data_IF_874593173542
#
_entry.id   IF_874593173542
#
_cell.length_a   1.000
_cell.length_b   1.000
_cell.length_c   1.000
_cell.angle_alpha   90.00
_cell.angle_beta   90.00
_cell.angle_gamma   90.00
#
_symmetry.space_group_name_H-M   'P 1'
#
loop_
_entity.id
_entity.type
_entity.pdbx_description
1 polymer ?
#
# COMPACT_ATOMS: atom_id res chain seq x y z
N UNK A 1 24.11 28.07 -0.72
CA UNK A 1 22.37 27.37 -0.85
C UNK A 1 22.24 26.00 -1.17
N UNK A 2 22.19 25.36 -0.59
CA UNK A 2 22.27 23.91 -1.14
C UNK A 2 20.97 23.85 -0.98
N UNK A 3 20.40 23.40 -2.17
CA UNK A 3 19.14 22.82 -2.47
C UNK A 3 19.13 21.88 -2.60
N UNK A 4 18.84 20.82 -1.67
CA UNK A 4 18.37 19.49 -1.23
C UNK A 4 17.07 19.42 -2.08
N UNK A 5 17.34 19.05 -3.41
CA UNK A 5 16.02 18.38 -3.98
C UNK A 5 15.27 16.95 -3.46
N UNK A 6 14.99 17.16 -2.51
CA UNK A 6 13.87 16.39 -1.64
C UNK A 6 12.90 16.10 -2.67
N UNK A 7 13.11 14.90 -3.44
CA UNK A 7 11.96 14.62 -4.41
C UNK A 7 10.92 14.20 -3.30
N UNK A 8 10.10 14.83 -2.94
CA UNK A 8 9.28 14.66 -2.23
C UNK A 8 8.22 13.38 -2.96
N UNK A 9 8.40 11.86 -2.94
CA UNK A 9 7.89 11.22 -3.65
C UNK A 9 6.39 10.99 -3.30
N UNK A 10 5.83 12.16 -3.31
CA UNK A 10 4.54 11.77 -2.54
C UNK A 10 3.39 11.15 -3.53
N UNK A 11 3.55 9.73 -3.63
CA UNK A 11 3.49 8.58 -4.30
C UNK A 11 3.92 7.28 -4.34
N UNK A 12 3.14 6.57 -3.88
CA UNK A 12 3.74 4.65 -4.30
C UNK A 12 4.36 4.85 -5.05
N UNK A 13 5.74 4.96 -5.39
CA UNK A 13 6.32 4.14 -7.07
C UNK A 13 5.73 2.98 -7.41
N UNK A 14 5.64 3.19 -8.96
CA UNK A 14 5.25 2.17 -9.54
C UNK A 14 5.43 0.56 -9.13
N UNK A 15 6.88 0.26 -8.83
CA UNK A 15 7.64 -0.55 -8.28
C UNK A 15 6.93 -1.47 -6.57
N UNK A 16 7.24 -0.22 -5.74
CA UNK A 16 6.16 -0.34 -4.37
C UNK A 16 4.71 -1.21 -4.86
N UNK A 17 3.85 -0.29 -5.55
CA UNK A 17 3.27 -0.59 -5.70
C UNK A 17 2.66 -2.33 -6.65
N UNK A 18 3.53 -2.49 -6.90
CA UNK A 18 3.92 -3.92 -7.88
C UNK A 18 4.33 -4.84 -6.35
N UNK A 19 5.14 -4.36 -6.06
CA UNK A 19 5.17 -5.40 -4.42
C UNK A 19 4.11 -5.39 -3.46
N UNK A 20 3.90 -4.34 -3.58
CA UNK A 20 2.06 -4.12 -2.50
C UNK A 20 1.28 -5.21 -2.76
N UNK A 21 0.61 -5.27 -4.31
CA UNK A 21 0.05 -6.07 -5.13
C UNK A 21 0.41 -7.43 -4.84
N UNK A 22 1.53 -7.70 -4.95
CA UNK A 22 2.07 -9.39 -4.53
C UNK A 22 2.05 -9.75 -3.73
N UNK A 23 2.50 -8.94 -2.50
CA UNK A 23 2.33 -9.71 -1.32
C UNK A 23 1.09 -9.52 -0.64
N UNK A 24 0.07 -9.07 -1.00
CA UNK A 24 -1.70 -9.20 -0.51
C UNK A 24 -1.81 -10.45 -1.33
N UNK A 25 -1.10 -10.89 -2.95
CA UNK A 25 -1.83 -11.85 -3.23
C UNK A 25 -1.43 -12.95 -2.92
N UNK A 26 0.21 -13.13 -2.66
CA UNK A 26 0.90 -14.03 -1.72
C UNK A 26 0.31 -14.39 -0.37
N UNK A 27 -0.33 -13.47 0.49
CA UNK A 27 -0.58 -13.40 1.61
C UNK A 27 -2.25 -14.44 1.69
N UNK A 28 -2.95 -14.74 0.07
CA UNK A 28 -3.96 -15.24 0.37
C UNK A 28 -5.24 -14.75 1.11
N UNK A 29 -5.32 -13.42 1.25
CA UNK A 29 -6.15 -12.82 2.13
C UNK A 29 -7.52 -12.83 1.14
N UNK A 30 -8.84 -12.62 1.53
CA UNK A 30 -10.08 -12.63 0.27
C UNK A 30 -10.17 -10.78 0.00
N UNK A 31 -9.04 -10.02 -0.25
CA UNK A 31 -8.99 -8.75 -0.61
C UNK A 31 -8.55 -8.66 -1.73
N UNK A 32 -9.08 -7.77 -2.43
CA UNK A 32 -8.33 -7.22 -3.89
C UNK A 32 -7.90 -6.00 -4.09
N UNK A 33 -6.94 -5.85 -4.35
CA UNK A 33 -5.83 -5.14 -4.54
C UNK A 33 -5.86 -4.46 -6.32
N UNK A 34 -5.78 -2.95 -6.27
CA UNK A 34 -6.15 -1.91 -7.89
C UNK A 34 -4.74 -0.95 -7.51
N UNK A 35 -4.21 -0.76 -8.59
CA UNK A 35 -3.31 0.63 -8.53
C UNK A 35 -4.28 1.13 -9.14
N UNK A 36 -4.02 2.47 -8.67
CA UNK A 36 -4.86 3.40 -9.14
C UNK A 36 -3.57 4.80 -9.36
N UNK A 37 -3.17 4.59 -10.33
CA UNK A 37 -1.80 5.77 -10.72
C UNK A 37 -0.51 5.44 -9.42
N UNK A 38 -0.72 6.56 -8.93
CA UNK A 38 0.49 6.69 -8.04
C UNK A 38 -0.09 5.71 -6.10
N UNK A 39 -1.39 5.02 -6.56
CA UNK A 39 -2.35 4.60 -4.80
C UNK A 39 -2.69 3.62 -5.50
N UNK A 40 -2.51 2.89 -4.42
CA UNK A 40 -2.87 1.14 -4.28
C UNK A 40 -4.34 0.93 -3.31
N UNK A 41 -5.40 0.77 -4.05
CA UNK A 41 -6.75 0.67 -3.26
C UNK A 41 -7.00 -0.45 -3.31
N UNK A 42 -7.11 -0.99 -1.29
CA UNK A 42 -7.43 -2.56 -1.10
C UNK A 42 -8.76 -2.45 -1.19
N UNK A 43 -9.72 -3.21 -1.63
CA UNK A 43 -11.07 -3.87 -1.29
C UNK A 43 -11.38 -5.02 -0.42
N UNK A 44 -12.31 -5.22 0.67
CA UNK A 44 -12.11 -6.60 0.82
C UNK A 44 -13.67 -6.56 0.94
N UNK A 45 -14.17 -8.10 1.32
CA UNK A 45 -15.50 -8.10 1.84
C UNK A 45 -15.59 -7.89 3.07
N UNK A 46 -14.24 -8.41 4.72
CA UNK A 46 -14.18 -8.34 5.35
C UNK A 46 -13.65 -7.71 6.30
N UNK A 47 -13.79 -7.11 7.38
CA UNK A 47 -13.44 -6.18 7.77
C UNK A 47 -11.73 -6.54 8.81
N UNK A 48 -11.75 -7.72 9.11
CA UNK A 48 -10.71 -8.25 9.54
C UNK A 48 -9.88 -8.57 8.54
N UNK A 49 -9.72 -9.27 7.29
CA UNK A 49 -9.06 -9.09 6.18
C UNK A 49 -8.21 -7.67 5.90
N UNK A 50 -8.42 -7.01 5.85
CA UNK A 50 -8.63 -5.49 5.54
C UNK A 50 -7.34 -5.05 6.71
N UNK A 51 -7.66 -5.44 7.80
CA UNK A 51 -6.89 -5.26 9.24
C UNK A 51 -6.12 -6.26 8.89
N UNK A 52 -6.12 -7.24 8.83
CA UNK A 52 -4.65 -8.59 8.82
C UNK A 52 -3.67 -8.10 7.56
N UNK A 53 -4.54 -7.38 6.51
CA UNK A 53 -3.40 -6.62 4.96
C UNK A 53 -2.71 -5.74 5.70
N UNK A 54 -3.28 -4.70 6.44
CA UNK A 54 -2.53 -3.64 7.17
C UNK A 54 -1.79 -3.78 7.70
N UNK A 55 -1.90 -4.68 8.49
CA UNK A 55 -0.96 -5.10 9.52
C UNK A 55 0.58 -5.84 8.82
N UNK A 56 0.05 -6.58 7.85
CA UNK A 56 1.16 -7.45 7.05
C UNK A 56 2.30 -6.30 6.40
N UNK A 57 1.33 -5.15 5.64
CA UNK A 57 1.72 -4.73 4.60
C UNK A 57 2.99 -3.69 5.22
N UNK A 58 2.68 -3.23 6.36
CA UNK A 58 3.29 -2.20 7.64
C UNK A 58 4.56 -3.32 7.85
N UNK A 59 4.20 -4.56 8.31
CA UNK A 59 5.73 -5.28 8.48
C UNK A 59 6.44 -5.32 7.31
N UNK A 60 5.74 -6.15 6.27
CA UNK A 60 6.86 -6.46 5.20
C UNK A 60 7.28 -5.39 3.66
N UNK A 61 6.98 -3.78 4.12
CA UNK A 61 7.20 -2.82 3.46
C UNK A 61 7.41 -1.61 4.73
N UNK A 62 8.62 -2.05 5.03
CA UNK A 62 9.39 -1.06 5.96
C UNK A 62 10.40 0.14 4.76
N UNK A 63 10.47 -0.01 3.84
CA UNK A 63 11.14 1.01 2.76
C UNK A 63 10.75 1.96 2.84
N UNK A 64 9.00 2.05 2.71
CA UNK A 64 8.80 3.60 2.55
C UNK A 64 7.21 3.94 3.63
N UNK A 65 6.81 4.42 4.19
CA UNK A 65 5.83 5.15 5.19
C UNK A 65 4.90 4.92 4.20
N UNK A 66 4.07 3.69 4.27
CA UNK A 66 3.09 4.06 4.31
C UNK A 66 1.63 4.25 4.93
N UNK A 67 0.90 5.75 3.94
CA UNK A 67 0.00 6.20 4.33
C UNK A 67 -1.47 5.44 4.17
N UNK A 68 -2.06 4.78 4.97
CA UNK A 68 -3.27 3.99 4.75
C UNK A 68 -4.21 5.20 4.81
N UNK A 69 -5.29 5.86 3.64
CA UNK A 69 -6.50 6.74 3.92
C UNK A 69 -7.82 6.15 3.24
N UNK A 70 -8.75 6.69 3.27
CA UNK A 70 -9.79 6.44 2.69
C UNK A 70 -10.73 5.33 2.57
N UNK A 71 -10.69 4.87 4.24
CA UNK A 71 -11.42 3.53 4.48
C UNK A 71 -13.04 4.10 3.93
N UNK A 72 -13.77 2.94 3.48
CA UNK A 72 -15.26 3.04 2.97
C UNK A 72 -15.80 1.87 3.54
N UNK A 73 -16.87 1.81 3.65
CA UNK A 73 -17.66 1.12 4.13
C UNK A 73 -18.33 0.35 2.91
#
# INVERSE_FOLDING_TARGET
KRKQTMKIQKGITSDLSKKVVRIIKDSKLKVQASIQGDAVRVTGAKRDDLQDTMALLKKEVTEAPLGFNNFRD
#
